data_IF_235313496242
#
_entry.id   IF_235313496242
#
_cell.length_a   1.000
_cell.length_b   1.000
_cell.length_c   1.000
_cell.angle_alpha   90.00
_cell.angle_beta   90.00
_cell.angle_gamma   90.00
#
_symmetry.space_group_name_H-M   'P 1'
#
loop_
_entity.id
_entity.type
_entity.pdbx_description
1 polymer ?
2 non-polymer ?
3 non-polymer ?
4 water ?
#
# COMPACT_ATOMS: atom_id res chain seq x y z
N UNK A 1 2.21 -26.66 14.16
CA UNK A 1 1.36 -25.51 14.47
C UNK A 1 1.59 -24.36 13.49
N UNK A 2 2.86 -24.02 13.25
CA UNK A 2 3.18 -23.10 12.18
C UNK A 2 2.71 -23.66 10.84
N UNK A 3 2.16 -22.78 10.00
CA UNK A 3 1.77 -23.16 8.64
C UNK A 3 2.09 -22.00 7.70
N UNK A 4 2.91 -22.22 6.67
CA UNK A 4 3.35 -21.11 5.82
C UNK A 4 2.23 -20.49 5.00
N UNK A 5 1.05 -21.10 4.94
CA UNK A 5 -0.08 -20.54 4.22
C UNK A 5 -1.03 -19.74 5.12
N UNK A 6 -0.83 -19.76 6.43
CA UNK A 6 -1.63 -18.94 7.34
C UNK A 6 -1.38 -17.45 7.07
N UNK A 7 -2.36 -16.63 7.46
CA UNK A 7 -2.38 -15.20 7.14
C UNK A 7 -2.33 -14.38 8.42
N UNK A 8 -1.45 -13.37 8.44
CA UNK A 8 -1.34 -12.43 9.57
C UNK A 8 -2.12 -11.17 9.25
N UNK A 9 -3.12 -10.88 10.06
CA UNK A 9 -3.91 -9.67 9.99
C UNK A 9 -3.45 -8.72 11.09
N UNK A 10 -3.22 -7.46 10.74
CA UNK A 10 -2.69 -6.49 11.69
C UNK A 10 -3.41 -5.18 11.49
N UNK A 11 -3.60 -4.46 12.59
CA UNK A 11 -4.12 -3.10 12.53
C UNK A 11 -3.42 -2.28 13.60
N UNK A 12 -3.10 -1.04 13.25
CA UNK A 12 -2.41 -0.13 14.16
C UNK A 12 -3.24 1.11 14.36
N UNK A 13 -2.98 1.79 15.48
CA UNK A 13 -3.35 3.17 15.66
C UNK A 13 -2.08 4.00 15.79
N UNK A 14 -2.10 5.21 15.23
CA UNK A 14 -0.95 6.09 15.22
C UNK A 14 -1.37 7.50 15.65
N UNK A 15 -0.37 8.30 16.03
CA UNK A 15 -0.60 9.68 16.42
C UNK A 15 -0.79 10.63 15.25
N UNK A 16 -0.61 10.15 14.03
CA UNK A 16 -0.77 10.99 12.85
C UNK A 16 -0.48 10.16 11.62
N UNK A 17 -0.43 10.83 10.47
CA UNK A 17 -0.39 10.15 9.18
C UNK A 17 1.01 9.88 8.63
N UNK A 18 2.06 10.45 9.22
CA UNK A 18 3.40 10.38 8.66
C UNK A 18 4.18 9.26 9.34
N UNK A 19 4.49 8.17 8.64
CA UNK A 19 5.17 7.04 9.30
C UNK A 19 6.51 7.40 9.91
N UNK A 20 7.16 8.46 9.44
CA UNK A 20 8.46 8.82 9.97
C UNK A 20 8.42 9.90 11.04
N UNK A 21 7.36 10.71 11.09
CA UNK A 21 7.29 11.76 12.11
C UNK A 21 6.34 11.43 13.23
N UNK A 22 5.36 10.56 13.01
CA UNK A 22 4.42 10.15 14.03
C UNK A 22 4.81 8.75 14.53
N UNK A 23 4.05 8.23 15.50
CA UNK A 23 4.42 6.98 16.16
C UNK A 23 3.20 6.06 16.25
N UNK A 24 3.47 4.80 16.56
CA UNK A 24 2.42 3.80 16.83
C UNK A 24 2.00 3.92 18.29
N UNK A 25 0.68 3.93 18.54
CA UNK A 25 0.17 3.91 19.91
C UNK A 25 -0.68 2.69 20.21
N UNK A 26 -1.11 1.91 19.22
CA UNK A 26 -1.84 0.69 19.50
C UNK A 26 -1.58 -0.32 18.39
N UNK A 27 -1.57 -1.61 18.74
CA UNK A 27 -1.50 -2.67 17.75
C UNK A 27 -2.33 -3.85 18.20
N UNK A 28 -2.78 -4.64 17.23
CA UNK A 28 -3.47 -5.89 17.46
C UNK A 28 -3.27 -6.77 16.23
N UNK A 29 -3.35 -8.08 16.42
CA UNK A 29 -3.21 -9.03 15.33
C UNK A 29 -4.23 -10.14 15.46
N UNK A 30 -4.55 -10.77 14.33
CA UNK A 30 -5.34 -12.00 14.25
C UNK A 30 -4.69 -12.87 13.18
N UNK A 31 -4.63 -14.18 13.44
CA UNK A 31 -4.14 -15.15 12.47
C UNK A 31 -5.31 -15.96 11.94
N UNK A 32 -5.44 -16.03 10.61
CA UNK A 32 -6.41 -16.91 9.96
C UNK A 32 -5.65 -17.95 9.14
N UNK A 33 -6.38 -18.98 8.69
CA UNK A 33 -5.82 -19.84 7.67
C UNK A 33 -6.05 -19.21 6.30
N UNK A 34 -5.59 -19.90 5.26
CA UNK A 34 -5.62 -19.32 3.92
C UNK A 34 -7.03 -19.19 3.39
N UNK A 35 -7.99 -19.90 3.98
CA UNK A 35 -9.40 -19.76 3.63
C UNK A 35 -10.16 -18.87 4.61
N UNK A 36 -9.44 -18.05 5.38
CA UNK A 36 -9.98 -16.98 6.22
C UNK A 36 -10.68 -17.49 7.47
N UNK A 37 -10.41 -18.72 7.91
CA UNK A 37 -10.90 -19.20 9.20
C UNK A 37 -9.97 -18.73 10.31
N UNK A 38 -10.54 -18.11 11.33
CA UNK A 38 -9.74 -17.55 12.41
C UNK A 38 -9.11 -18.66 13.24
N UNK A 39 -7.78 -18.66 13.32
CA UNK A 39 -7.07 -19.62 14.15
C UNK A 39 -6.79 -19.09 15.56
N UNK A 40 -6.40 -17.83 15.68
CA UNK A 40 -6.06 -17.30 16.99
C UNK A 40 -6.05 -15.78 16.94
N UNK A 41 -6.46 -15.15 18.04
CA UNK A 41 -6.43 -13.70 18.15
C UNK A 41 -5.23 -13.31 18.98
N UNK A 42 -4.47 -12.33 18.49
CA UNK A 42 -3.28 -11.87 19.18
C UNK A 42 -3.55 -10.82 20.23
N UNK A 43 -2.49 -10.35 20.87
CA UNK A 43 -2.65 -9.35 21.93
C UNK A 43 -2.98 -7.98 21.38
N UNK A 44 -3.82 -7.25 22.13
CA UNK A 44 -4.10 -5.85 21.87
C UNK A 44 -3.21 -5.05 22.82
N UNK A 45 -2.35 -4.19 22.29
CA UNK A 45 -1.32 -3.55 23.10
C UNK A 45 -1.39 -2.04 22.88
N UNK A 46 -1.60 -1.29 23.96
CA UNK A 46 -1.41 0.15 23.97
C UNK A 46 0.05 0.45 24.28
N UNK A 47 0.65 1.32 23.48
CA UNK A 47 2.09 1.56 23.54
C UNK A 47 2.32 2.92 24.19
N UNK A 48 3.10 2.92 25.27
CA UNK A 48 3.35 4.17 25.98
C UNK A 48 4.07 5.19 25.11
N UNK A 49 3.68 6.45 25.25
CA UNK A 49 4.33 7.54 24.55
C UNK A 49 4.37 8.74 25.50
N UNK A 50 5.40 9.59 25.37
CA UNK A 50 5.49 10.76 26.26
C UNK A 50 4.34 11.73 26.05
N UNK A 51 4.12 12.55 27.08
CA UNK A 51 2.99 13.48 27.06
C UNK A 51 3.07 14.47 25.91
N UNK A 52 4.29 14.90 25.56
CA UNK A 52 4.41 15.89 24.50
C UNK A 52 3.99 15.33 23.15
N UNK A 53 4.12 14.02 22.95
CA UNK A 53 3.66 13.42 21.70
C UNK A 53 2.14 13.39 21.68
N UNK A 54 1.51 13.04 22.81
CA UNK A 54 0.06 13.07 22.90
C UNK A 54 -0.46 14.50 22.74
N UNK A 55 0.18 15.46 23.40
CA UNK A 55 -0.25 16.85 23.29
C UNK A 55 -0.08 17.39 21.88
N UNK A 56 0.85 16.82 21.11
CA UNK A 56 1.14 17.30 19.77
C UNK A 56 0.21 16.82 18.68
N UNK A 57 -0.72 15.92 18.96
CA UNK A 57 -1.62 15.40 17.94
C UNK A 57 -2.57 16.49 17.46
N UNK A 58 -3.02 16.36 16.20
CA UNK A 58 -3.94 17.34 15.65
C UNK A 58 -5.34 17.15 16.26
N UNK A 59 -6.28 18.01 15.84
CA UNK A 59 -7.58 18.04 16.49
C UNK A 59 -8.33 16.73 16.31
N UNK A 60 -8.26 16.14 15.12
CA UNK A 60 -8.98 14.89 14.87
C UNK A 60 -8.43 13.76 15.72
N UNK A 61 -7.11 13.57 15.72
CA UNK A 61 -6.52 12.48 16.50
C UNK A 61 -6.72 12.71 18.00
N UNK A 62 -6.63 13.96 18.44
CA UNK A 62 -6.86 14.27 19.85
C UNK A 62 -8.26 13.85 20.27
N UNK A 63 -9.26 14.14 19.45
CA UNK A 63 -10.64 13.78 19.81
C UNK A 63 -10.84 12.28 19.75
N UNK A 64 -10.36 11.64 18.68
CA UNK A 64 -10.67 10.23 18.46
C UNK A 64 -9.97 9.34 19.47
N UNK A 65 -8.67 9.57 19.68
CA UNK A 65 -7.95 8.76 20.66
C UNK A 65 -8.35 9.13 22.08
N UNK A 66 -8.74 10.36 22.31
CA UNK A 66 -9.30 10.73 23.61
C UNK A 66 -10.54 9.94 23.93
N UNK A 67 -11.56 10.03 23.08
CA UNK A 67 -12.84 9.43 23.43
C UNK A 67 -12.88 7.91 23.23
N UNK A 68 -11.95 7.33 22.46
CA UNK A 68 -11.95 5.87 22.45
C UNK A 68 -11.30 5.29 23.71
N UNK A 69 -10.64 6.11 24.53
CA UNK A 69 -9.90 5.63 25.68
C UNK A 69 -8.44 5.32 25.41
N UNK A 70 -7.99 5.40 24.15
CA UNK A 70 -6.61 5.04 23.85
C UNK A 70 -5.62 6.03 24.45
N UNK A 71 -5.91 7.32 24.40
CA UNK A 71 -5.00 8.31 24.99
C UNK A 71 -4.71 7.98 26.45
N UNK A 72 -5.75 7.68 27.23
CA UNK A 72 -5.52 7.31 28.62
C UNK A 72 -4.74 6.00 28.73
N UNK A 73 -5.07 5.02 27.88
CA UNK A 73 -4.36 3.74 27.89
C UNK A 73 -2.88 3.92 27.54
N UNK A 74 -2.59 4.85 26.61
CA UNK A 74 -1.20 5.15 26.27
C UNK A 74 -0.46 5.76 27.46
N UNK A 75 -1.10 6.74 28.13
CA UNK A 75 -0.49 7.34 29.32
C UNK A 75 -0.16 6.30 30.37
N UNK A 76 -1.10 5.38 30.62
CA UNK A 76 -0.97 4.38 31.66
C UNK A 76 -0.14 3.17 31.26
N UNK A 77 0.06 2.96 29.96
CA UNK A 77 0.85 1.82 29.52
C UNK A 77 2.27 1.86 30.08
N UNK A 78 2.78 0.70 30.47
CA UNK A 78 4.21 0.53 30.75
C UNK A 78 4.91 -0.29 29.65
N UNK A 79 4.28 -0.41 28.48
CA UNK A 79 4.82 -1.21 27.38
C UNK A 79 5.43 -0.28 26.34
N UNK A 80 6.72 -0.45 26.06
CA UNK A 80 7.37 0.32 25.03
C UNK A 80 7.06 -0.24 23.65
N UNK A 81 7.41 0.53 22.63
CA UNK A 81 7.30 0.03 21.26
C UNK A 81 8.02 -1.29 21.08
N UNK A 82 9.25 -1.37 21.59
CA UNK A 82 10.02 -2.61 21.42
C UNK A 82 9.39 -3.77 22.17
N UNK A 83 8.81 -3.51 23.35
CA UNK A 83 8.17 -4.60 24.07
C UNK A 83 6.91 -5.08 23.37
N UNK A 84 6.14 -4.15 22.79
CA UNK A 84 4.94 -4.53 22.06
C UNK A 84 5.30 -5.34 20.83
N UNK A 85 6.32 -4.89 20.11
CA UNK A 85 6.82 -5.65 18.95
C UNK A 85 7.19 -7.07 19.36
N UNK A 86 7.94 -7.22 20.45
CA UNK A 86 8.37 -8.54 20.87
C UNK A 86 7.19 -9.40 21.32
N UNK A 87 6.23 -8.79 22.03
CA UNK A 87 5.05 -9.53 22.45
C UNK A 87 4.25 -10.03 21.25
N UNK A 88 4.11 -9.19 20.24
CA UNK A 88 3.37 -9.60 19.04
C UNK A 88 4.13 -10.69 18.29
N UNK A 89 5.45 -10.56 18.18
CA UNK A 89 6.22 -11.59 17.48
C UNK A 89 6.15 -12.93 18.20
N UNK A 90 6.13 -12.90 19.54
CA UNK A 90 6.02 -14.16 20.28
C UNK A 90 4.70 -14.86 20.01
N UNK A 91 3.63 -14.09 19.80
CA UNK A 91 2.36 -14.68 19.43
C UNK A 91 2.41 -15.23 18.01
N UNK A 92 2.85 -14.40 17.04
CA UNK A 92 2.79 -14.82 15.64
C UNK A 92 3.69 -16.02 15.36
N UNK A 93 4.82 -16.10 16.05
CA UNK A 93 5.77 -17.19 15.81
C UNK A 93 5.14 -18.56 16.06
N UNK A 94 4.10 -18.61 16.90
CA UNK A 94 3.44 -19.89 17.17
C UNK A 94 2.61 -20.36 16.00
N UNK A 95 2.28 -19.48 15.05
CA UNK A 95 1.27 -19.78 14.05
C UNK A 95 1.75 -19.67 12.61
N UNK A 96 2.76 -18.85 12.36
CA UNK A 96 3.21 -18.54 11.00
C UNK A 96 4.73 -18.50 11.03
N UNK A 97 5.40 -19.15 10.09
CA UNK A 97 6.86 -18.99 10.00
C UNK A 97 7.22 -17.65 9.39
N UNK A 98 8.49 -17.29 9.54
CA UNK A 98 8.97 -16.00 9.06
C UNK A 98 8.91 -15.91 7.54
N UNK A 99 8.59 -14.72 7.04
CA UNK A 99 8.60 -14.38 5.60
C UNK A 99 7.56 -15.15 4.79
N UNK A 100 6.56 -15.77 5.43
CA UNK A 100 5.58 -16.56 4.72
C UNK A 100 4.27 -15.82 4.43
N UNK A 101 3.80 -15.00 5.36
CA UNK A 101 2.49 -14.41 5.16
C UNK A 101 2.60 -12.98 4.64
N UNK A 102 1.73 -12.59 3.72
CA UNK A 102 1.58 -11.17 3.41
C UNK A 102 1.09 -10.43 4.65
N UNK A 103 1.23 -9.11 4.63
CA UNK A 103 0.52 -8.31 5.62
C UNK A 103 -0.90 -8.08 5.11
N UNK A 104 -1.89 -8.37 5.96
CA UNK A 104 -3.28 -8.47 5.55
C UNK A 104 -4.13 -7.45 6.31
N UNK A 105 -5.02 -6.78 5.60
CA UNK A 105 -5.93 -5.84 6.22
C UNK A 105 -6.42 -4.82 5.22
N UNK A 106 -6.99 -3.74 5.74
CA UNK A 106 -7.46 -2.63 4.91
C UNK A 106 -6.37 -1.56 4.87
N UNK A 107 -5.99 -1.14 3.66
CA UNK A 107 -4.97 -0.10 3.45
C UNK A 107 -3.74 -0.35 4.33
N UNK A 108 -3.24 -1.59 4.28
CA UNK A 108 -2.11 -1.98 5.11
C UNK A 108 -0.77 -1.47 4.60
N UNK A 109 -0.75 -0.74 3.47
CA UNK A 109 0.47 0.00 3.11
C UNK A 109 0.84 0.98 4.21
N UNK A 110 -0.14 1.70 4.75
CA UNK A 110 0.12 2.62 5.85
C UNK A 110 0.69 1.88 7.06
N UNK A 111 0.07 0.76 7.42
CA UNK A 111 0.57 -0.03 8.55
C UNK A 111 1.98 -0.54 8.30
N UNK A 112 2.25 -1.07 7.09
CA UNK A 112 3.59 -1.58 6.83
C UNK A 112 4.61 -0.47 6.97
N UNK A 113 4.29 0.73 6.48
CA UNK A 113 5.26 1.83 6.55
C UNK A 113 5.56 2.21 8.00
N UNK A 114 4.54 2.20 8.87
CA UNK A 114 4.81 2.51 10.28
C UNK A 114 5.62 1.39 10.93
N UNK A 115 5.33 0.14 10.58
CA UNK A 115 6.11 -0.97 11.13
C UNK A 115 7.54 -0.92 10.66
N UNK A 116 7.74 -0.59 9.38
CA UNK A 116 9.10 -0.52 8.85
C UNK A 116 9.94 0.48 9.63
N UNK A 117 9.35 1.63 9.99
CA UNK A 117 10.08 2.62 10.76
C UNK A 117 10.22 2.22 12.23
N UNK A 118 9.13 1.79 12.86
CA UNK A 118 9.06 1.74 14.32
C UNK A 118 9.20 0.34 14.90
N UNK A 119 8.83 -0.68 14.13
CA UNK A 119 8.92 -2.08 14.55
C UNK A 119 9.51 -2.92 13.40
N UNK A 120 10.78 -2.66 13.03
CA UNK A 120 11.33 -3.32 11.83
C UNK A 120 11.53 -4.81 11.98
N UNK A 121 11.72 -5.32 13.21
CA UNK A 121 11.81 -6.78 13.35
C UNK A 121 10.47 -7.43 13.00
N UNK A 122 9.37 -6.81 13.44
CA UNK A 122 8.06 -7.33 13.08
C UNK A 122 7.76 -7.11 11.60
N UNK A 123 8.09 -5.94 11.06
CA UNK A 123 7.88 -5.74 9.63
C UNK A 123 8.61 -6.80 8.82
N UNK A 124 9.82 -7.14 9.24
CA UNK A 124 10.62 -8.12 8.49
C UNK A 124 10.11 -9.54 8.60
N UNK A 125 9.14 -9.78 9.49
CA UNK A 125 8.55 -11.11 9.64
C UNK A 125 7.55 -11.42 8.53
N UNK A 126 7.01 -10.39 7.88
CA UNK A 126 6.06 -10.57 6.79
C UNK A 126 6.76 -10.89 5.47
N UNK A 127 6.09 -11.69 4.64
CA UNK A 127 6.42 -11.74 3.21
C UNK A 127 6.34 -10.32 2.63
N UNK A 128 7.00 -10.11 1.49
CA UNK A 128 6.95 -8.76 0.90
C UNK A 128 5.59 -8.44 0.31
N UNK A 129 4.72 -9.43 0.12
CA UNK A 129 3.40 -9.19 -0.46
C UNK A 129 2.49 -8.44 0.50
N UNK A 130 1.67 -7.56 -0.05
CA UNK A 130 0.59 -6.90 0.66
C UNK A 130 -0.74 -7.50 0.21
N UNK A 131 -1.59 -7.83 1.17
CA UNK A 131 -2.94 -8.30 0.88
C UNK A 131 -3.90 -7.21 1.33
N UNK A 132 -4.28 -6.33 0.40
CA UNK A 132 -5.02 -5.10 0.73
C UNK A 132 -6.50 -5.32 0.42
N UNK A 133 -7.31 -5.50 1.47
CA UNK A 133 -8.74 -5.68 1.28
C UNK A 133 -9.36 -4.45 0.62
N UNK A 134 -8.78 -3.28 0.83
CA UNK A 134 -9.34 -2.06 0.25
C UNK A 134 -9.10 -1.96 -1.25
N UNK A 135 -8.18 -2.75 -1.80
CA UNK A 135 -8.10 -2.85 -3.26
C UNK A 135 -9.38 -3.45 -3.80
N UNK A 136 -9.85 -4.52 -3.18
CA UNK A 136 -11.12 -5.13 -3.59
C UNK A 136 -12.31 -4.24 -3.27
N UNK A 137 -12.26 -3.50 -2.17
CA UNK A 137 -13.32 -2.55 -1.87
C UNK A 137 -13.46 -1.51 -2.98
N UNK A 138 -12.33 -0.99 -3.47
CA UNK A 138 -12.39 -0.02 -4.57
C UNK A 138 -12.93 -0.65 -5.84
N UNK A 139 -12.50 -1.87 -6.16
CA UNK A 139 -12.98 -2.52 -7.38
C UNK A 139 -14.47 -2.83 -7.29
N UNK A 140 -14.94 -3.28 -6.12
CA UNK A 140 -16.36 -3.58 -5.97
C UNK A 140 -17.19 -2.31 -6.05
N UNK A 141 -16.69 -1.20 -5.50
CA UNK A 141 -17.43 0.05 -5.56
C UNK A 141 -17.65 0.51 -7.00
N UNK A 142 -16.74 0.16 -7.91
CA UNK A 142 -16.81 0.60 -9.30
C UNK A 142 -17.43 -0.41 -10.23
N UNK A 143 -17.31 -1.70 -9.92
CA UNK A 143 -17.74 -2.77 -10.81
C UNK A 143 -18.97 -3.52 -10.33
N UNK A 144 -19.20 -3.59 -9.03
CA UNK A 144 -20.36 -4.28 -8.46
C UNK A 144 -20.81 -3.55 -7.22
N UNK A 145 -21.36 -2.35 -7.36
CA UNK A 145 -21.74 -1.56 -6.19
C UNK A 145 -22.70 -2.28 -5.27
N UNK A 146 -23.46 -3.25 -5.78
CA UNK A 146 -24.41 -3.97 -4.94
C UNK A 146 -23.71 -4.87 -3.93
N UNK A 147 -22.52 -5.37 -4.26
CA UNK A 147 -21.80 -6.24 -3.33
C UNK A 147 -21.32 -5.46 -2.11
N UNK A 148 -21.03 -4.16 -2.27
CA UNK A 148 -20.61 -3.35 -1.13
C UNK A 148 -21.78 -3.10 -0.19
N UNK A 149 -22.93 -2.73 -0.74
CA UNK A 149 -24.08 -2.38 0.08
C UNK A 149 -24.66 -3.58 0.82
N UNK A 150 -24.35 -4.80 0.39
CA UNK A 150 -24.79 -6.01 1.07
C UNK A 150 -23.90 -6.40 2.23
N UNK A 151 -22.89 -5.59 2.55
CA UNK A 151 -22.01 -5.90 3.67
C UNK A 151 -22.45 -5.18 4.94
N UNK A 155 -20.03 0.08 12.84
CA UNK A 155 -19.01 1.09 13.06
C UNK A 155 -18.16 0.75 14.28
N UNK A 156 -17.15 -0.10 14.07
CA UNK A 156 -16.33 -0.59 15.15
C UNK A 156 -15.35 0.48 15.64
N UNK A 157 -14.84 0.28 16.86
CA UNK A 157 -13.69 1.04 17.34
C UNK A 157 -12.67 0.19 18.08
N UNK A 158 -13.06 -0.93 18.69
CA UNK A 158 -12.10 -1.78 19.38
C UNK A 158 -11.19 -2.48 18.38
N UNK A 159 -9.93 -2.65 18.77
CA UNK A 159 -8.91 -3.11 17.81
C UNK A 159 -9.28 -4.44 17.18
N UNK A 160 -9.68 -5.42 17.98
CA UNK A 160 -9.98 -6.73 17.42
C UNK A 160 -11.27 -6.72 16.61
N UNK A 161 -12.24 -5.90 17.00
CA UNK A 161 -13.42 -5.71 16.17
C UNK A 161 -13.03 -5.19 14.78
N UNK A 162 -12.11 -4.22 14.73
CA UNK A 162 -11.67 -3.68 13.44
C UNK A 162 -11.06 -4.76 12.56
N UNK A 163 -10.20 -5.61 13.13
CA UNK A 163 -9.57 -6.66 12.33
C UNK A 163 -10.60 -7.70 11.92
N UNK A 164 -11.49 -8.09 12.85
CA UNK A 164 -12.53 -9.05 12.49
C UNK A 164 -13.35 -8.54 11.31
N UNK A 165 -13.64 -7.24 11.29
CA UNK A 165 -14.42 -6.67 10.18
C UNK A 165 -13.64 -6.68 8.87
N UNK A 166 -12.31 -6.51 8.93
CA UNK A 166 -11.51 -6.62 7.72
C UNK A 166 -11.55 -8.03 7.16
N UNK A 167 -11.43 -9.02 8.05
CA UNK A 167 -11.52 -10.41 7.63
C UNK A 167 -12.91 -10.70 7.05
N UNK A 168 -13.95 -10.21 7.75
CA UNK A 168 -15.31 -10.42 7.26
C UNK A 168 -15.52 -9.74 5.91
N UNK A 169 -14.92 -8.57 5.71
CA UNK A 169 -15.04 -7.89 4.43
C UNK A 169 -14.41 -8.72 3.31
N UNK A 170 -13.24 -9.31 3.56
CA UNK A 170 -12.63 -10.15 2.53
C UNK A 170 -13.47 -11.40 2.29
N UNK A 171 -13.98 -12.02 3.36
CA UNK A 171 -14.86 -13.18 3.20
C UNK A 171 -16.06 -12.81 2.31
N UNK A 172 -16.62 -11.62 2.52
CA UNK A 172 -17.75 -11.16 1.71
C UNK A 172 -17.38 -11.07 0.24
N UNK A 173 -16.18 -10.55 -0.08
CA UNK A 173 -15.77 -10.45 -1.47
C UNK A 173 -15.48 -11.83 -2.06
N UNK A 174 -14.83 -12.71 -1.28
CA UNK A 174 -14.60 -14.06 -1.77
C UNK A 174 -15.90 -14.76 -2.12
N UNK A 175 -16.97 -14.48 -1.38
CA UNK A 175 -18.26 -15.13 -1.56
C UNK A 175 -19.09 -14.50 -2.68
N UNK A 176 -19.05 -13.18 -2.85
CA UNK A 176 -19.98 -12.49 -3.73
C UNK A 176 -19.32 -11.68 -4.84
N UNK A 177 -18.00 -11.53 -4.84
CA UNK A 177 -17.30 -10.73 -5.84
C UNK A 177 -16.33 -11.54 -6.68
N UNK A 178 -15.80 -12.63 -6.15
CA UNK A 178 -14.74 -13.40 -6.79
C UNK A 178 -15.34 -14.69 -7.34
N UNK A 179 -15.02 -15.00 -8.60
CA UNK A 179 -15.50 -16.20 -9.27
C UNK A 179 -14.56 -17.34 -8.92
N UNK A 180 -14.94 -18.14 -7.93
CA UNK A 180 -14.15 -19.30 -7.54
C UNK A 180 -14.66 -20.56 -8.24
N UNK B 1 -13.09 17.05 -19.20
CA UNK B 1 -13.03 15.61 -19.33
C UNK B 1 -12.80 14.93 -17.98
N UNK B 2 -12.82 15.72 -16.91
CA UNK B 2 -12.66 15.19 -15.57
C UNK B 2 -13.81 14.25 -15.22
N UNK B 3 -13.49 13.14 -14.59
CA UNK B 3 -14.48 12.16 -14.15
C UNK B 3 -13.97 11.46 -12.90
N UNK B 4 -14.68 11.57 -11.77
CA UNK B 4 -14.18 11.01 -10.51
C UNK B 4 -14.05 9.50 -10.49
N UNK B 5 -14.54 8.80 -11.51
CA UNK B 5 -14.38 7.35 -11.58
C UNK B 5 -13.19 6.93 -12.45
N UNK B 6 -12.53 7.88 -13.12
CA UNK B 6 -11.33 7.55 -13.88
C UNK B 6 -10.22 7.12 -12.92
N UNK B 7 -9.32 6.28 -13.43
CA UNK B 7 -8.26 5.68 -12.62
C UNK B 7 -6.90 6.16 -13.11
N UNK B 8 -6.04 6.51 -12.16
CA UNK B 8 -4.68 6.97 -12.45
C UNK B 8 -3.72 5.82 -12.19
N UNK B 9 -3.02 5.40 -13.24
CA UNK B 9 -1.99 4.37 -13.18
C UNK B 9 -0.64 5.04 -13.26
N UNK B 10 0.30 4.62 -12.42
CA UNK B 10 1.60 5.28 -12.37
C UNK B 10 2.70 4.23 -12.37
N UNK B 11 3.87 4.63 -12.84
CA UNK B 11 5.08 3.82 -12.83
C UNK B 11 6.25 4.74 -12.51
N UNK B 12 7.11 4.32 -11.61
CA UNK B 12 8.30 5.09 -11.24
C UNK B 12 9.53 4.24 -11.42
N UNK B 13 10.64 4.88 -11.82
CA UNK B 13 11.97 4.33 -11.64
C UNK B 13 12.72 5.17 -10.61
N UNK B 14 13.56 4.52 -9.81
CA UNK B 14 14.30 5.20 -8.76
C UNK B 14 15.74 4.70 -8.78
N UNK B 15 16.62 5.44 -8.09
CA UNK B 15 18.02 5.04 -7.98
C UNK B 15 18.22 3.86 -7.06
N UNK B 16 17.17 3.46 -6.34
CA UNK B 16 17.20 2.43 -5.33
C UNK B 16 15.87 2.51 -4.59
N UNK B 17 15.68 1.60 -3.63
CA UNK B 17 14.35 1.41 -3.05
C UNK B 17 14.16 2.13 -1.71
N UNK B 18 15.11 2.93 -1.27
CA UNK B 18 15.01 3.58 0.03
C UNK B 18 14.79 5.07 -0.18
N UNK B 19 13.62 5.61 0.14
CA UNK B 19 13.36 7.05 -0.14
C UNK B 19 14.27 8.01 0.62
N UNK B 20 14.91 7.59 1.72
CA UNK B 20 15.87 8.45 2.41
C UNK B 20 17.20 8.54 1.68
N UNK B 21 17.55 7.49 0.93
CA UNK B 21 18.82 7.41 0.26
C UNK B 21 18.71 7.70 -1.22
N UNK B 22 17.54 7.46 -1.79
CA UNK B 22 17.35 7.35 -3.23
C UNK B 22 16.36 8.40 -3.72
N UNK B 23 16.30 8.58 -5.04
CA UNK B 23 15.44 9.59 -5.63
C UNK B 23 14.75 8.98 -6.84
N UNK B 24 13.67 9.64 -7.27
CA UNK B 24 12.96 9.25 -8.49
C UNK B 24 13.75 9.72 -9.69
N UNK B 25 13.90 8.85 -10.68
CA UNK B 25 14.59 9.23 -11.93
C UNK B 25 13.71 9.07 -13.15
N UNK B 26 12.60 8.36 -13.07
CA UNK B 26 11.67 8.32 -14.19
C UNK B 26 10.25 8.20 -13.65
N UNK B 27 9.30 8.84 -14.34
CA UNK B 27 7.89 8.66 -14.02
C UNK B 27 7.07 8.58 -15.28
N UNK B 28 5.94 7.88 -15.19
CA UNK B 28 4.98 7.77 -16.29
C UNK B 28 3.62 7.51 -15.70
N UNK B 29 2.57 7.94 -16.42
CA UNK B 29 1.20 7.78 -15.97
C UNK B 29 0.31 7.41 -17.15
N UNK B 30 -0.78 6.73 -16.85
CA UNK B 30 -1.85 6.45 -17.80
C UNK B 30 -3.17 6.63 -17.06
N UNK B 31 -4.16 7.24 -17.72
CA UNK B 31 -5.51 7.38 -17.19
C UNK B 31 -6.42 6.44 -17.97
N UNK B 32 -7.16 5.61 -17.24
CA UNK B 32 -8.20 4.76 -17.81
C UNK B 32 -9.55 5.19 -17.25
N UNK B 33 -10.62 4.79 -17.92
CA UNK B 33 -11.92 4.88 -17.28
C UNK B 33 -12.05 3.74 -16.26
N UNK B 34 -13.21 3.69 -15.58
CA UNK B 34 -13.37 2.69 -14.53
C UNK B 34 -13.39 1.26 -15.07
N UNK B 35 -13.63 1.08 -16.37
CA UNK B 35 -13.62 -0.25 -16.97
C UNK B 35 -12.36 -0.51 -17.79
N UNK B 36 -11.26 0.20 -17.47
CA UNK B 36 -9.90 -0.10 -17.92
C UNK B 36 -9.69 0.22 -19.40
N UNK B 37 -10.51 1.08 -19.99
CA UNK B 37 -10.25 1.61 -21.32
C UNK B 37 -9.33 2.82 -21.20
N UNK B 38 -8.22 2.80 -21.94
CA UNK B 38 -7.29 3.91 -21.90
C UNK B 38 -7.99 5.18 -22.37
N UNK B 39 -7.90 6.23 -21.55
CA UNK B 39 -8.36 7.56 -21.93
C UNK B 39 -7.23 8.42 -22.46
N UNK B 40 -6.05 8.38 -21.82
CA UNK B 40 -4.91 9.15 -22.28
C UNK B 40 -3.65 8.60 -21.63
N UNK B 41 -2.56 8.58 -22.40
CA UNK B 41 -1.25 8.26 -21.89
C UNK B 41 -0.53 9.55 -21.50
N UNK B 42 0.00 9.60 -20.28
CA UNK B 42 0.68 10.77 -19.79
C UNK B 42 2.11 10.85 -20.26
N UNK B 43 2.79 11.92 -19.83
CA UNK B 43 4.19 12.09 -20.22
C UNK B 43 5.09 11.08 -19.52
N UNK B 44 6.12 10.64 -20.24
CA UNK B 44 7.20 9.83 -19.67
C UNK B 44 8.38 10.76 -19.46
N UNK B 45 8.79 10.93 -18.21
CA UNK B 45 9.73 11.98 -17.85
C UNK B 45 10.94 11.36 -17.17
N UNK B 46 12.12 11.56 -17.76
CA UNK B 46 13.38 11.30 -17.08
C UNK B 46 13.75 12.53 -16.26
N UNK B 47 14.04 12.32 -14.99
CA UNK B 47 14.24 13.42 -14.05
C UNK B 47 15.73 13.58 -13.81
N UNK B 48 16.23 14.79 -14.06
CA UNK B 48 17.65 15.05 -13.93
C UNK B 48 18.13 14.83 -12.49
N UNK B 49 19.35 14.30 -12.38
CA UNK B 49 20.00 14.12 -11.09
C UNK B 49 21.49 14.43 -11.28
N UNK B 50 22.13 15.06 -10.31
CA UNK B 50 23.56 15.36 -10.45
C UNK B 50 24.39 14.10 -10.43
N UNK B 51 25.64 14.24 -10.88
CA UNK B 51 26.49 13.08 -11.10
C UNK B 51 26.78 12.31 -9.79
N UNK B 52 26.90 13.01 -8.67
CA UNK B 52 27.19 12.29 -7.42
C UNK B 52 26.05 11.34 -7.07
N UNK B 53 24.81 11.76 -7.30
CA UNK B 53 23.69 10.86 -7.04
C UNK B 53 23.75 9.66 -7.96
N UNK B 54 24.10 9.88 -9.24
CA UNK B 54 24.17 8.80 -10.20
C UNK B 54 25.32 7.84 -9.92
N UNK B 55 26.41 8.33 -9.32
CA UNK B 55 27.52 7.45 -8.99
C UNK B 55 27.31 6.71 -7.67
N UNK B 56 26.38 7.19 -6.85
CA UNK B 56 26.03 6.57 -5.58
C UNK B 56 25.09 5.38 -5.66
N UNK B 57 24.76 4.90 -6.85
CA UNK B 57 23.86 3.77 -6.99
C UNK B 57 24.60 2.46 -6.75
N UNK B 58 23.88 1.45 -6.29
CA UNK B 58 24.48 0.14 -6.05
C UNK B 58 24.72 -0.55 -7.40
N UNK B 59 25.15 -1.81 -7.34
CA UNK B 59 25.58 -2.52 -8.55
C UNK B 59 24.40 -2.81 -9.48
N UNK B 60 23.31 -3.33 -8.92
CA UNK B 60 22.15 -3.66 -9.74
C UNK B 60 21.55 -2.42 -10.39
N UNK B 61 21.44 -1.32 -9.63
CA UNK B 61 20.81 -0.13 -10.21
C UNK B 61 21.71 0.55 -11.25
N UNK B 62 23.02 0.63 -10.97
CA UNK B 62 23.95 1.18 -11.95
C UNK B 62 23.87 0.41 -13.26
N UNK B 63 23.78 -0.91 -13.18
CA UNK B 63 23.80 -1.73 -14.39
C UNK B 63 22.45 -1.70 -15.10
N UNK B 64 21.34 -1.74 -14.34
CA UNK B 64 20.03 -1.76 -14.97
C UNK B 64 19.72 -0.43 -15.66
N UNK B 65 19.96 0.68 -14.97
CA UNK B 65 19.67 1.98 -15.55
C UNK B 65 20.72 2.39 -16.59
N UNK B 66 21.96 1.90 -16.45
CA UNK B 66 22.94 2.14 -17.49
C UNK B 66 22.57 1.44 -18.77
N UNK B 67 22.28 0.14 -18.69
CA UNK B 67 21.99 -0.66 -19.87
C UNK B 67 20.68 -0.26 -20.52
N UNK B 68 19.73 0.24 -19.74
CA UNK B 68 18.45 0.67 -20.32
C UNK B 68 18.54 2.02 -21.00
N UNK B 69 19.64 2.76 -20.80
CA UNK B 69 19.75 4.12 -21.26
C UNK B 69 19.15 5.17 -20.34
N UNK B 70 18.50 4.77 -19.25
CA UNK B 70 17.90 5.75 -18.35
C UNK B 70 18.96 6.65 -17.71
N UNK B 71 20.10 6.07 -17.33
CA UNK B 71 21.14 6.89 -16.69
C UNK B 71 21.54 8.05 -17.59
N UNK B 72 21.76 7.79 -18.87
CA UNK B 72 22.14 8.86 -19.78
C UNK B 72 21.01 9.85 -19.98
N UNK B 73 19.77 9.34 -20.07
CA UNK B 73 18.62 10.23 -20.17
C UNK B 73 18.52 11.14 -18.95
N UNK B 74 18.80 10.58 -17.76
CA UNK B 74 18.77 11.37 -16.54
C UNK B 74 19.86 12.43 -16.55
N UNK B 75 21.07 12.04 -16.98
CA UNK B 75 22.20 12.97 -17.02
C UNK B 75 21.92 14.16 -17.92
N UNK B 76 21.29 13.92 -19.07
CA UNK B 76 21.01 14.98 -20.03
C UNK B 76 19.76 15.77 -19.68
N UNK B 77 18.82 15.17 -18.96
CA UNK B 77 17.50 15.77 -18.75
C UNK B 77 17.64 17.17 -18.17
N UNK B 78 16.74 18.06 -18.58
CA UNK B 78 16.67 19.39 -17.96
C UNK B 78 15.41 19.57 -17.13
N UNK B 79 14.80 18.47 -16.67
CA UNK B 79 13.56 18.50 -15.88
C UNK B 79 13.90 18.13 -14.46
N UNK B 80 13.57 19.02 -13.51
CA UNK B 80 13.81 18.72 -12.10
C UNK B 80 12.69 17.85 -11.55
N UNK B 81 12.90 17.36 -10.32
CA UNK B 81 11.85 16.63 -9.64
C UNK B 81 10.56 17.44 -9.57
N UNK B 82 10.67 18.69 -9.13
CA UNK B 82 9.48 19.53 -8.97
C UNK B 82 8.81 19.80 -10.32
N UNK B 83 9.62 19.97 -11.36
CA UNK B 83 9.05 20.24 -12.69
C UNK B 83 8.37 19.00 -13.24
N UNK B 84 8.94 17.82 -13.02
CA UNK B 84 8.29 16.59 -13.45
C UNK B 84 6.98 16.38 -12.72
N UNK B 85 6.98 16.61 -11.40
CA UNK B 85 5.75 16.54 -10.61
C UNK B 85 4.69 17.49 -11.17
N UNK B 86 5.09 18.73 -11.47
CA UNK B 86 4.14 19.71 -12.01
C UNK B 86 3.62 19.27 -13.37
N UNK B 87 4.51 18.78 -14.23
CA UNK B 87 4.10 18.36 -15.57
C UNK B 87 3.11 17.21 -15.50
N UNK B 88 3.36 16.24 -14.63
CA UNK B 88 2.43 15.13 -14.46
C UNK B 88 1.09 15.61 -13.88
N UNK B 89 1.14 16.53 -12.91
CA UNK B 89 -0.10 17.05 -12.33
C UNK B 89 -0.92 17.81 -13.37
N UNK B 90 -0.26 18.58 -14.23
CA UNK B 90 -0.98 19.31 -15.27
C UNK B 90 -1.71 18.34 -16.19
N UNK B 91 -1.11 17.18 -16.47
CA UNK B 91 -1.80 16.18 -17.30
C UNK B 91 -2.97 15.56 -16.54
N UNK B 92 -2.74 15.15 -15.29
CA UNK B 92 -3.75 14.39 -14.57
C UNK B 92 -5.00 15.22 -14.29
N UNK B 93 -4.83 16.53 -14.05
CA UNK B 93 -5.97 17.37 -13.71
C UNK B 93 -6.97 17.48 -14.85
N UNK B 94 -6.56 17.19 -16.08
CA UNK B 94 -7.49 17.26 -17.19
C UNK B 94 -8.46 16.08 -17.21
N UNK B 95 -8.15 15.00 -16.48
CA UNK B 95 -8.92 13.77 -16.55
C UNK B 95 -9.53 13.32 -15.25
N UNK B 96 -8.90 13.61 -14.11
CA UNK B 96 -9.31 13.05 -12.83
C UNK B 96 -9.33 14.15 -11.78
N UNK B 97 -10.40 14.26 -10.99
CA UNK B 97 -10.42 15.24 -9.89
C UNK B 97 -9.46 14.84 -8.78
N UNK B 98 -9.17 15.81 -7.91
CA UNK B 98 -8.29 15.57 -6.77
C UNK B 98 -8.92 14.58 -5.80
N UNK B 99 -8.06 13.75 -5.21
CA UNK B 99 -8.42 12.78 -4.17
C UNK B 99 -9.51 11.79 -4.61
N UNK B 100 -9.67 11.57 -5.91
CA UNK B 100 -10.69 10.65 -6.40
C UNK B 100 -10.11 9.27 -6.73
N UNK B 101 -8.97 9.22 -7.40
CA UNK B 101 -8.51 7.92 -7.81
C UNK B 101 -7.45 7.38 -6.85
N UNK B 102 -7.51 6.11 -6.49
CA UNK B 102 -6.37 5.50 -5.82
C UNK B 102 -5.16 5.47 -6.75
N UNK B 103 -3.98 5.22 -6.16
CA UNK B 103 -2.83 4.86 -6.98
C UNK B 103 -3.04 3.45 -7.49
N UNK B 104 -3.02 3.27 -8.82
CA UNK B 104 -3.27 1.98 -9.45
C UNK B 104 -2.00 1.42 -10.07
N UNK B 105 -1.77 0.14 -9.89
CA UNK B 105 -0.69 -0.53 -10.55
C UNK B 105 -0.23 -1.72 -9.74
N UNK B 106 1.07 -1.99 -9.83
CA UNK B 106 1.71 -3.09 -9.14
C UNK B 106 2.78 -2.54 -8.23
N UNK B 107 2.93 -3.13 -7.05
CA UNK B 107 3.94 -2.75 -6.06
C UNK B 107 3.93 -1.25 -5.82
N UNK B 108 2.73 -0.71 -5.60
CA UNK B 108 2.56 0.73 -5.56
C UNK B 108 2.67 1.31 -4.14
N UNK B 109 2.80 0.47 -3.10
CA UNK B 109 3.15 1.03 -1.80
C UNK B 109 4.53 1.67 -1.87
N UNK B 110 5.47 1.00 -2.53
CA UNK B 110 6.78 1.62 -2.71
C UNK B 110 6.68 2.91 -3.53
N UNK B 111 5.83 2.93 -4.57
CA UNK B 111 5.59 4.17 -5.30
C UNK B 111 5.08 5.26 -4.37
N UNK B 112 4.11 4.94 -3.51
CA UNK B 112 3.55 5.96 -2.62
C UNK B 112 4.59 6.50 -1.67
N UNK B 113 5.48 5.64 -1.18
CA UNK B 113 6.57 6.09 -0.31
C UNK B 113 7.43 7.14 -1.00
N UNK B 114 7.78 6.89 -2.26
CA UNK B 114 8.65 7.81 -2.97
C UNK B 114 7.93 9.10 -3.33
N UNK B 115 6.65 9.02 -3.69
CA UNK B 115 5.88 10.23 -3.96
C UNK B 115 5.71 11.07 -2.71
N UNK B 116 5.34 10.41 -1.61
CA UNK B 116 5.18 11.14 -0.35
C UNK B 116 6.43 11.93 0.01
N UNK B 117 7.60 11.33 -0.18
CA UNK B 117 8.85 12.00 0.19
C UNK B 117 9.28 13.04 -0.85
N UNK B 118 9.17 12.71 -2.15
CA UNK B 118 9.79 13.52 -3.20
C UNK B 118 8.81 14.32 -4.04
N UNK B 119 7.56 13.90 -4.13
CA UNK B 119 6.53 14.63 -4.89
C UNK B 119 5.25 14.69 -4.07
N UNK B 120 5.30 15.37 -2.91
CA UNK B 120 4.15 15.34 -2.00
C UNK B 120 2.88 15.93 -2.57
N UNK B 121 2.96 16.90 -3.47
CA UNK B 121 1.71 17.42 -4.02
C UNK B 121 1.07 16.40 -4.96
N UNK B 122 1.88 15.69 -5.76
CA UNK B 122 1.30 14.60 -6.54
C UNK B 122 0.77 13.49 -5.64
N UNK B 123 1.52 13.13 -4.58
CA UNK B 123 1.03 12.09 -3.69
C UNK B 123 -0.32 12.45 -3.09
N UNK B 124 -0.49 13.72 -2.70
CA UNK B 124 -1.75 14.17 -2.14
C UNK B 124 -2.88 14.30 -3.15
N UNK B 125 -2.56 14.24 -4.44
CA UNK B 125 -3.60 14.29 -5.46
C UNK B 125 -4.39 12.99 -5.56
N UNK B 126 -3.80 11.88 -5.12
CA UNK B 126 -4.51 10.61 -5.13
C UNK B 126 -5.41 10.49 -3.91
N UNK B 127 -6.42 9.63 -4.05
CA UNK B 127 -7.08 9.06 -2.87
C UNK B 127 -6.04 8.31 -2.03
N UNK B 128 -6.30 8.20 -0.72
CA UNK B 128 -5.31 7.54 0.11
C UNK B 128 -5.23 6.05 -0.13
N UNK B 129 -6.21 5.45 -0.80
CA UNK B 129 -6.16 4.01 -1.04
C UNK B 129 -5.23 3.65 -2.20
N UNK B 130 -4.78 2.39 -2.17
CA UNK B 130 -4.01 1.79 -3.23
C UNK B 130 -4.88 0.77 -3.95
N UNK B 131 -4.80 0.74 -5.27
CA UNK B 131 -5.42 -0.32 -6.06
C UNK B 131 -4.27 -1.14 -6.61
N UNK B 132 -3.86 -2.15 -5.85
CA UNK B 132 -2.66 -2.92 -6.17
C UNK B 132 -3.07 -4.27 -6.74
N UNK B 133 -2.72 -4.51 -8.01
CA UNK B 133 -3.13 -5.72 -8.71
C UNK B 133 -2.54 -6.96 -8.04
N UNK B 134 -1.40 -6.81 -7.36
CA UNK B 134 -0.79 -7.96 -6.70
C UNK B 134 -1.65 -8.51 -5.57
N UNK B 135 -2.60 -7.72 -5.04
CA UNK B 135 -3.58 -8.30 -4.11
C UNK B 135 -4.41 -9.36 -4.80
N UNK B 136 -4.87 -9.08 -6.03
CA UNK B 136 -5.62 -10.08 -6.79
C UNK B 136 -4.75 -11.27 -7.16
N UNK B 137 -3.48 -11.02 -7.52
CA UNK B 137 -2.58 -12.10 -7.87
C UNK B 137 -2.36 -13.04 -6.68
N UNK B 138 -2.19 -12.47 -5.48
CA UNK B 138 -2.02 -13.29 -4.29
C UNK B 138 -3.27 -14.13 -4.01
N UNK B 139 -4.45 -13.51 -4.10
CA UNK B 139 -5.69 -14.26 -3.85
C UNK B 139 -5.90 -15.33 -4.92
N UNK B 140 -5.59 -15.01 -6.18
CA UNK B 140 -5.71 -16.02 -7.22
C UNK B 140 -4.72 -17.16 -7.00
N UNK B 141 -3.49 -16.83 -6.58
CA UNK B 141 -2.50 -17.87 -6.28
C UNK B 141 -3.04 -18.86 -5.25
N UNK B 142 -3.85 -18.38 -4.30
CA UNK B 142 -4.38 -19.22 -3.24
C UNK B 142 -5.70 -19.89 -3.61
N UNK B 143 -6.61 -19.17 -4.27
CA UNK B 143 -7.97 -19.64 -4.46
C UNK B 143 -8.29 -20.06 -5.88
N UNK B 144 -7.46 -19.73 -6.86
CA UNK B 144 -7.66 -20.16 -8.24
C UNK B 144 -6.34 -20.13 -9.00
N UNK B 145 -5.40 -21.01 -8.68
CA UNK B 145 -4.05 -20.91 -9.28
C UNK B 145 -4.08 -20.85 -10.80
N UNK B 146 -5.03 -21.53 -11.44
CA UNK B 146 -5.05 -21.60 -12.89
C UNK B 146 -5.29 -20.23 -13.52
N UNK B 147 -6.01 -19.34 -12.84
CA UNK B 147 -6.20 -18.00 -13.37
C UNK B 147 -4.90 -17.21 -13.32
N UNK B 148 -4.14 -17.35 -12.24
CA UNK B 148 -2.85 -16.68 -12.14
C UNK B 148 -1.87 -17.23 -13.18
N UNK B 149 -1.75 -18.56 -13.27
CA UNK B 149 -0.87 -19.15 -14.27
C UNK B 149 -1.34 -18.86 -15.70
N UNK B 150 -2.62 -18.52 -15.88
CA UNK B 150 -3.13 -18.28 -17.24
C UNK B 150 -2.69 -16.94 -17.82
N UNK B 151 -2.11 -16.04 -17.01
CA UNK B 151 -1.75 -14.73 -17.52
C UNK B 151 -0.36 -14.75 -18.19
N UNK B 156 8.31 -6.80 -20.89
CA UNK B 156 8.23 -5.37 -21.21
C UNK B 156 9.12 -4.57 -20.27
N UNK B 157 9.88 -3.62 -20.83
CA UNK B 157 10.87 -2.88 -20.06
C UNK B 157 10.69 -1.37 -20.10
N UNK B 158 9.90 -0.83 -21.02
CA UNK B 158 9.69 0.60 -21.07
C UNK B 158 8.43 0.99 -20.28
N UNK B 159 8.37 2.26 -19.89
CA UNK B 159 7.44 2.65 -18.83
C UNK B 159 5.99 2.49 -19.24
N UNK B 160 5.62 2.91 -20.46
CA UNK B 160 4.21 2.82 -20.82
C UNK B 160 3.79 1.36 -21.02
N UNK B 161 4.65 0.55 -21.64
CA UNK B 161 4.38 -0.88 -21.71
C UNK B 161 4.24 -1.51 -20.32
N UNK B 162 5.07 -1.06 -19.37
CA UNK B 162 4.99 -1.60 -18.01
C UNK B 162 3.62 -1.35 -17.40
N UNK B 163 3.13 -0.12 -17.53
CA UNK B 163 1.81 0.21 -16.99
C UNK B 163 0.73 -0.55 -17.73
N UNK B 164 0.84 -0.63 -19.06
CA UNK B 164 -0.17 -1.34 -19.85
C UNK B 164 -0.23 -2.81 -19.46
N UNK B 165 0.90 -3.39 -19.08
CA UNK B 165 0.91 -4.78 -18.62
C UNK B 165 0.12 -4.92 -17.32
N UNK B 166 0.22 -3.93 -16.44
CA UNK B 166 -0.53 -3.98 -15.18
C UNK B 166 -2.02 -3.84 -15.42
N UNK B 167 -2.40 -2.96 -16.35
CA UNK B 167 -3.81 -2.82 -16.71
C UNK B 167 -4.34 -4.11 -17.30
N UNK B 168 -3.56 -4.73 -18.20
CA UNK B 168 -3.97 -6.00 -18.80
C UNK B 168 -4.06 -7.10 -17.74
N UNK B 169 -3.14 -7.10 -16.76
CA UNK B 169 -3.22 -8.08 -15.68
C UNK B 169 -4.50 -7.90 -14.89
N UNK B 170 -4.86 -6.66 -14.55
CA UNK B 170 -6.13 -6.42 -13.85
C UNK B 170 -7.30 -6.85 -14.71
N UNK B 171 -7.26 -6.51 -16.02
CA UNK B 171 -8.32 -6.95 -16.93
C UNK B 171 -8.45 -8.47 -16.92
N UNK B 172 -7.31 -9.18 -16.94
CA UNK B 172 -7.34 -10.64 -16.86
C UNK B 172 -8.09 -11.13 -15.62
N UNK B 173 -7.80 -10.53 -14.46
CA UNK B 173 -8.51 -10.95 -13.26
C UNK B 173 -9.97 -10.53 -13.30
N UNK B 174 -10.29 -9.38 -13.89
CA UNK B 174 -11.70 -8.99 -14.00
C UNK B 174 -12.47 -9.98 -14.86
N UNK B 175 -11.84 -10.47 -15.92
CA UNK B 175 -12.55 -11.35 -16.85
C UNK B 175 -12.67 -12.77 -16.32
N UNK B 176 -11.71 -13.23 -15.51
CA UNK B 176 -11.65 -14.64 -15.14
C UNK B 176 -11.63 -14.91 -13.64
N UNK B 177 -11.57 -13.87 -12.81
CA UNK B 177 -11.51 -14.02 -11.37
C UNK B 177 -12.60 -13.25 -10.65
N UNK B 178 -13.20 -12.24 -11.28
CA UNK B 178 -14.29 -11.46 -10.70
C UNK B 178 -15.58 -11.85 -11.39
N UNK B 179 -16.64 -12.06 -10.61
CA UNK B 179 -17.96 -12.31 -11.18
C UNK B 179 -18.79 -11.04 -11.09
N UNK B 180 -19.22 -10.54 -12.23
CA UNK B 180 -19.99 -9.31 -12.30
C UNK B 180 -21.35 -9.52 -12.96
X LIG C 1 7.42 -0.23 3.68
X LIG C 1 6.70 -0.61 2.58
X LIG C 1 7.57 -0.90 1.55
X LIG C 1 8.84 -0.72 2.01
X LIG C 1 8.75 -0.30 3.35
X LIG D 1 -9.73 2.04 4.54
X LIG D 1 -10.40 0.91 5.19
X LIG D 1 -9.28 1.62 3.20
X LIG D 1 -8.57 2.45 5.32
X LIG D 1 -10.64 3.19 4.40
X LIG E 1 5.77 -10.95 -7.55
X LIG E 1 6.70 -10.31 -8.48
X LIG E 1 5.07 -12.03 -8.24
X LIG E 1 6.51 -11.49 -6.41
X LIG E 1 4.81 -9.96 -7.07
#
# INVERSE_FOLDING_TARGET
>A
MQNPQNLIWIDLEMTGLDPDRDVIIEMATIVTDSDLNTLAEGPVIAIHQPEEILAGMDEWNTRQHGQSGLTQRVRESTVSMAEAEAQTLAFLEQWVPKRSSPICGNSICQDRRFLYRHMPRLEGYFHYRNLDVSTLKELAARWAPQVRESFKKGNTHLALDDIRESIAELRHYRDHFIKL
>B
MQNPQNLIWIDLEMTGLDPDRDVIIEMATIVTDSDLNTLAEGPVIAIHQPEEILAGMDEWNTRQHGQSGLTQRVRESTVSMAEAEAQTLAFLEQWVPKRSSPICGNSICQDRRFLYRHMPRLEGYFHYRNLDVSTLKELAARWAPQVRESFKKGNTHLALDDIRESIAELRHYRDHFIKL
>C hetero
1 IMD N1 C2 N3 C4 C5
>D hetero
1 SO4 S O1 O2 O3 O4
>E hetero
1 SO4 S O1 O2 O3 O4
#
